data_IF_782397388567
#
_entry.id   IF_782397388567
#
_cell.length_a   1.000
_cell.length_b   1.000
_cell.length_c   1.000
_cell.angle_alpha   90.00
_cell.angle_beta   90.00
_cell.angle_gamma   90.00
#
_symmetry.space_group_name_H-M   'P 1'
#
loop_
_entity.id
_entity.type
_entity.pdbx_description
1 polymer ?
#
# COMPACT_ATOMS: atom_id res chain seq x y z
N UNK A 1 12.41 29.21 1.98
CA UNK A 1 11.01 28.04 1.53
C UNK A 1 11.13 26.77 2.90
N UNK A 2 10.29 26.57 3.75
CA UNK A 2 10.35 25.79 4.69
C UNK A 2 9.98 24.14 3.54
N UNK A 3 10.89 22.99 3.99
CA UNK A 3 10.79 22.24 3.15
C UNK A 3 9.36 21.43 4.40
N UNK A 4 7.82 21.61 3.79
CA UNK A 4 6.91 20.80 4.48
C UNK A 4 6.52 19.32 3.89
N UNK A 5 6.86 18.65 5.53
CA UNK A 5 6.32 17.23 5.10
C UNK A 5 4.80 16.83 5.27
N UNK A 6 4.82 15.41 4.62
CA UNK A 6 3.37 14.98 4.90
C UNK A 6 3.37 13.35 5.29
N UNK A 7 2.49 12.88 6.70
CA UNK A 7 3.14 11.64 6.57
C UNK A 7 2.09 10.74 5.64
N UNK A 8 3.18 9.51 5.17
CA UNK A 8 2.15 8.67 4.10
C UNK A 8 0.84 7.94 4.02
N UNK A 9 0.19 8.17 5.43
CA UNK A 9 -1.29 8.15 5.45
C UNK A 9 -1.98 9.46 5.56
N UNK A 10 -1.34 10.48 5.58
CA UNK A 10 -2.26 11.59 4.89
C UNK A 10 -1.93 11.88 3.66
N UNK A 11 -0.86 11.59 3.39
CA UNK A 11 -0.29 11.85 1.35
C UNK A 11 -1.26 11.03 0.38
N UNK A 12 -1.79 9.57 1.58
CA UNK A 12 -2.72 8.72 0.65
C UNK A 12 -3.94 9.41 0.58
N UNK A 13 -4.54 9.94 2.04
CA UNK A 13 -6.04 10.09 1.87
C UNK A 13 -6.18 11.46 0.76
N UNK A 14 -5.30 12.53 0.96
CA UNK A 14 -5.20 13.90 0.72
C UNK A 14 -4.84 13.94 -0.81
N UNK A 15 -4.01 12.87 -1.21
CA UNK A 15 -3.49 12.94 -2.78
C UNK A 15 -3.51 12.05 -3.19
N UNK A 16 -4.88 10.96 -3.14
CA UNK A 16 -5.05 9.84 -3.63
C UNK A 16 -4.09 8.73 -4.04
N UNK A 17 -2.76 8.86 -4.13
CA UNK A 17 -1.53 8.18 -3.98
C UNK A 17 -2.14 6.87 -3.57
N UNK A 18 -1.37 5.79 -3.63
CA UNK A 18 -1.49 4.02 -3.16
C UNK A 18 -0.06 4.25 -2.46
N UNK A 19 0.00 3.29 -1.40
CA UNK A 19 1.25 2.82 -1.09
C UNK A 19 2.45 2.80 -1.98
N UNK A 20 2.13 1.94 -2.63
CA UNK A 20 3.14 1.26 -4.17
C UNK A 20 3.71 2.16 -4.87
N UNK A 21 2.58 3.68 -5.48
CA UNK A 21 3.10 4.67 -5.87
C UNK A 21 4.38 5.64 -5.44
N UNK A 22 3.73 5.49 -3.65
CA UNK A 22 4.65 6.26 -2.94
C UNK A 22 6.51 5.38 -2.69
N UNK A 23 6.36 4.09 -2.39
CA UNK A 23 6.92 3.09 -2.47
C UNK A 23 7.97 3.20 -3.45
N UNK A 24 7.74 2.76 -5.14
CA UNK A 24 8.48 2.82 -6.15
C UNK A 24 9.02 3.71 -6.42
N UNK A 25 8.20 5.10 -6.27
CA UNK A 25 9.63 6.07 -6.57
C UNK A 25 9.93 6.59 -4.92
N UNK A 26 10.89 6.29 -4.42
CA UNK A 26 12.07 6.33 -3.01
C UNK A 26 12.64 6.17 -4.11
N UNK A 27 13.78 7.75 -4.10
CA UNK A 27 14.85 7.42 -4.55
C UNK A 27 16.03 8.09 -3.63
N UNK A 28 15.51 8.61 -2.23
CA UNK A 28 16.41 8.61 -1.25
C UNK A 28 15.64 8.48 0.25
N UNK A 29 16.66 7.80 1.53
CA UNK A 29 15.69 7.64 2.45
C UNK A 29 16.85 8.72 3.38
N UNK A 30 16.60 9.40 4.49
CA UNK A 30 17.02 9.83 5.43
C UNK A 30 15.98 9.53 6.64
N UNK A 31 17.16 9.27 7.63
CA UNK A 31 16.73 8.01 8.74
C UNK A 31 17.00 9.16 9.93
N UNK A 32 16.30 9.46 10.64
CA UNK A 32 16.42 10.62 11.68
C UNK A 32 16.00 9.96 13.06
N UNK A 33 15.49 8.66 13.38
CA UNK A 33 14.87 7.93 14.50
C UNK A 33 16.06 8.15 15.65
N UNK A 34 15.63 8.70 16.54
CA UNK A 34 16.55 9.18 17.54
C UNK A 34 16.87 7.75 18.26
N UNK A 35 16.30 6.86 18.44
CA UNK A 35 16.59 5.60 19.06
C UNK A 35 17.61 4.84 19.22
N UNK A 36 18.34 4.63 19.98
CA UNK A 36 19.61 3.84 20.75
C UNK A 36 19.02 2.59 20.55
N UNK A 37 17.81 1.99 20.24
CA UNK A 37 17.45 0.84 20.65
C UNK A 37 17.57 -0.22 19.22
N UNK A 38 18.80 -1.10 19.80
CA UNK A 38 19.14 -2.00 18.07
C UNK A 38 18.90 -0.88 16.81
N UNK A 39 20.42 -1.07 16.34
CA UNK A 39 20.13 -1.36 14.90
C UNK A 39 19.65 -0.26 13.71
N UNK A 40 19.36 1.14 13.90
CA UNK A 40 18.63 2.06 13.17
C UNK A 40 18.70 2.40 11.93
N UNK A 41 20.06 1.77 11.71
CA UNK A 41 20.41 1.65 10.20
C UNK A 41 20.09 0.57 9.54
N UNK A 42 19.09 -0.78 10.40
CA UNK A 42 19.32 -1.61 9.64
C UNK A 42 17.40 -1.44 8.66
N UNK A 43 16.33 -0.77 9.60
CA UNK A 43 15.60 -0.43 8.59
C UNK A 43 15.68 0.74 7.56
N UNK A 44 16.80 1.77 7.54
CA UNK A 44 16.74 2.65 6.69
C UNK A 44 17.35 1.84 5.45
N UNK A 45 18.44 0.74 5.32
CA UNK A 45 19.10 -0.18 4.24
C UNK A 45 17.92 -1.23 4.09
N UNK A 46 16.56 -1.70 4.76
CA UNK A 46 15.73 -2.52 4.05
C UNK A 46 14.83 -1.79 2.94
N UNK A 47 14.74 -0.84 3.01
CA UNK A 47 14.04 0.33 2.20
C UNK A 47 14.47 0.09 0.53
N UNK A 48 13.74 -0.43 -0.63
CA UNK A 48 14.29 -0.18 -1.59
C UNK A 48 14.07 1.02 -2.05
N UNK A 49 15.47 1.23 -2.87
CA UNK A 49 15.62 2.28 -3.72
C UNK A 49 15.24 2.23 -5.30
N UNK A 50 14.05 2.72 -5.82
CA UNK A 50 13.73 3.28 -6.89
C UNK A 50 15.30 3.02 -8.22
N UNK A 51 14.77 2.30 -9.09
CA UNK A 51 16.20 2.79 -9.64
C UNK A 51 15.90 3.55 -11.30
N UNK A 52 14.34 4.02 -11.09
CA UNK A 52 13.95 4.60 -12.31
C UNK A 52 12.50 5.32 -12.08
N UNK A 53 12.52 5.76 -10.58
CA UNK A 53 11.57 6.79 -10.20
C UNK A 53 10.90 7.66 -11.24
N UNK A 54 9.03 7.36 -11.47
CA UNK A 54 8.53 8.49 -11.92
C UNK A 54 9.14 10.37 -11.63
N UNK A 55 9.03 10.12 -10.44
CA UNK A 55 9.42 11.11 -9.68
C UNK A 55 10.57 10.84 -8.09
N UNK A 56 11.28 11.59 -7.88
CA UNK A 56 12.32 10.64 -6.86
C UNK A 56 11.92 11.56 -5.57
N UNK A 57 11.33 10.47 -4.66
CA UNK A 57 10.81 11.15 -3.57
C UNK A 57 12.16 10.93 -2.68
N UNK A 58 11.94 12.11 -1.51
CA UNK A 58 12.37 11.92 -0.54
C UNK A 58 11.71 11.13 0.57
N UNK A 59 12.09 10.02 1.37
CA UNK A 59 11.41 9.38 2.55
C UNK A 59 12.52 9.95 3.50
N UNK A 60 11.89 10.26 4.75
CA UNK A 60 12.44 10.61 5.58
C UNK A 60 11.90 9.38 6.58
N UNK A 61 12.48 8.88 7.64
CA UNK A 61 11.94 7.76 9.03
C UNK A 61 11.98 8.86 10.10
N UNK A 62 11.18 8.71 11.14
CA UNK A 62 11.46 9.57 12.33
C UNK A 62 10.49 8.72 13.09
N UNK A 63 11.08 8.72 14.68
CA UNK A 63 9.90 8.34 15.60
C UNK A 63 9.19 8.39 15.96
N UNK A 64 7.68 6.91 15.98
CA UNK A 64 6.37 7.00 15.75
C UNK A 64 5.94 7.92 17.42
N UNK A 65 5.52 9.18 17.15
CA UNK A 65 4.86 9.88 18.05
C UNK A 65 3.56 8.72 18.60
N UNK A 66 3.54 7.59 18.62
CA UNK A 66 2.09 6.44 18.88
C UNK A 66 3.18 5.60 20.39
N UNK A 67 4.77 5.95 19.83
CA UNK A 67 5.60 4.64 20.52
C UNK A 67 5.26 3.17 19.99
N UNK A 68 4.94 2.95 18.33
CA UNK A 68 5.44 2.33 18.03
C UNK A 68 6.36 1.67 17.34
N UNK A 69 6.99 0.67 17.12
CA UNK A 69 8.44 -0.25 16.93
C UNK A 69 8.86 0.45 15.58
N UNK A 70 7.47 0.40 14.65
CA UNK A 70 7.48 1.18 13.23
C UNK A 70 7.87 2.51 13.32
N UNK A 71 8.81 3.34 12.24
CA UNK A 71 9.06 4.47 11.99
C UNK A 71 7.85 4.85 11.50
N UNK A 72 7.67 6.67 11.73
CA UNK A 72 6.39 7.22 11.17
C UNK A 72 7.40 7.87 9.87
N UNK A 73 6.66 7.31 8.62
CA UNK A 73 7.29 7.36 7.12
C UNK A 73 6.50 8.99 6.75
N UNK A 74 7.58 9.89 6.33
CA UNK A 74 7.40 11.24 6.27
C UNK A 74 7.86 11.91 4.64
N UNK A 75 6.66 12.59 3.69
CA UNK A 75 7.81 12.60 2.27
C UNK A 75 7.45 13.76 2.28
N UNK A 76 8.55 14.49 1.41
CA UNK A 76 7.94 16.07 0.77
C UNK A 76 7.23 16.35 0.15
N UNK A 77 6.29 17.23 0.58
CA UNK A 77 4.75 17.66 -0.07
C UNK A 77 4.97 18.01 -1.55
N UNK A 78 6.67 19.03 -1.92
CA UNK A 78 6.19 19.21 -3.41
C UNK A 78 6.54 17.90 -4.07
N UNK A 79 7.10 17.24 -3.52
CA UNK A 79 7.43 16.28 -4.53
C UNK A 79 6.04 14.88 -4.75
N UNK A 80 5.38 14.94 -3.39
CA UNK A 80 4.07 14.22 -3.84
C UNK A 80 3.00 14.66 -4.76
N UNK A 81 3.24 16.08 -4.64
CA UNK A 81 2.25 16.86 -5.89
C UNK A 81 2.67 17.00 -7.32
N UNK A 82 4.49 16.63 -7.32
CA UNK A 82 4.58 16.47 -8.76
C UNK A 82 4.72 14.88 -8.99
N UNK A 83 4.51 13.80 -8.52
CA UNK A 83 4.07 12.55 -8.24
C UNK A 83 2.39 12.74 -8.84
N UNK A 84 1.87 13.13 -8.19
CA UNK A 84 0.24 13.25 -8.65
C UNK A 84 0.24 13.74 -9.89
N UNK A 85 0.78 15.16 -10.23
CA UNK A 85 0.84 15.36 -11.48
C UNK A 85 1.39 14.64 -12.69
N UNK A 86 2.19 14.12 -12.31
CA UNK A 86 3.28 13.24 -13.46
C UNK A 86 2.11 11.55 -13.63
N UNK A 87 1.95 11.08 -12.57
CA UNK A 87 0.42 9.75 -12.56
C UNK A 87 -0.85 10.11 -13.74
N UNK A 88 -1.06 11.85 -13.31
CA UNK A 88 -2.06 12.05 -14.22
C UNK A 88 -2.18 12.03 -15.34
N UNK A 89 -0.51 12.84 -15.76
CA UNK A 89 -0.14 12.75 -17.03
C UNK A 89 0.11 11.25 -17.72
N UNK A 90 0.90 10.38 -17.24
CA UNK A 90 1.07 9.33 -17.83
C UNK A 90 -0.21 8.11 -18.38
N UNK A 91 -1.21 8.36 -16.90
CA UNK A 91 -2.52 7.88 -17.67
C UNK A 91 -3.49 8.30 -18.64
N UNK A 92 -3.37 10.05 -18.68
CA UNK A 92 -3.77 10.35 -19.82
C UNK A 92 -3.45 9.87 -20.89
N UNK A 93 -2.00 9.55 -21.17
CA UNK A 93 -1.51 9.75 -22.77
C UNK A 93 -1.36 8.04 -22.35
N UNK A 94 -1.41 6.87 -21.77
CA UNK A 94 -1.91 5.83 -21.90
C UNK A 94 -3.14 5.68 -22.96
N UNK A 95 -4.24 6.24 -22.01
CA UNK A 95 -6.09 6.07 -22.73
C UNK A 95 -5.78 6.61 -24.30
N UNK A 96 -5.09 7.70 -24.52
CA UNK A 96 -4.77 8.11 -25.79
C UNK A 96 -4.49 7.44 -27.31
N UNK A 97 -3.55 6.34 -26.40
CA UNK A 97 -2.84 5.31 -27.22
C UNK A 97 -3.99 4.90 -28.05
N UNK A 98 -4.80 4.19 -27.51
CA UNK A 98 -5.95 2.99 -27.42
C UNK A 98 -7.12 3.50 -28.55
N UNK A 99 -7.05 4.97 -28.78
CA UNK A 99 -8.12 5.39 -29.47
C UNK A 99 -7.53 5.72 -30.94
N UNK A 100 -6.62 5.80 -30.77
CA UNK A 100 -5.72 5.95 -32.29
C UNK A 100 -5.30 4.94 -33.29
N UNK A 101 -5.45 3.65 -32.81
CA UNK A 101 -5.56 2.28 -33.09
C UNK A 101 -6.48 1.38 -33.17
N UNK A 102 -7.72 2.02 -33.86
CA UNK A 102 -8.74 1.15 -34.15
C UNK A 102 -9.37 1.83 -35.44
N UNK A 103 -8.73 2.82 -36.43
CA UNK A 103 -8.69 2.59 -37.61
C UNK A 103 -8.01 1.93 -38.95
N UNK A 104 -8.21 0.46 -38.81
CA UNK A 104 -7.43 -0.07 -40.26
C UNK A 104 -7.05 -1.36 -40.13
N UNK A 105 -7.62 -2.73 -39.71
CA UNK A 105 -7.64 -3.85 -40.73
C UNK A 105 -9.11 -4.68 -40.34
N UNK A 106 -9.56 -4.73 -41.11
CA UNK A 106 -10.44 -6.29 -42.19
C UNK A 106 -10.50 -7.25 -41.19
N UNK A 107 -12.32 -7.30 -41.23
CA UNK A 107 -13.15 -8.64 -40.98
C UNK A 107 -11.75 -9.70 -41.48
N UNK A 108 -12.24 -10.82 -40.21
CA UNK A 108 -11.84 -12.24 -40.15
C UNK A 108 -12.64 -13.24 -39.54
N UNK A 109 -13.98 -13.16 -39.93
CA UNK A 109 -14.81 -14.41 -38.24
C UNK A 109 -13.70 -15.80 -38.74
N UNK A 110 -13.26 -16.58 -37.46
CA UNK A 110 -13.12 -17.64 -37.60
C UNK A 110 -13.42 -18.38 -36.12
N UNK A 111 -14.71 -19.02 -36.01
CA UNK A 111 -15.47 -19.88 -35.05
C UNK A 111 -15.08 -20.47 -33.48
N UNK A 112 -15.52 -20.17 -32.65
CA UNK A 112 -15.37 -21.02 -31.21
C UNK A 112 -15.50 -22.57 -31.46
N UNK A 113 -14.46 -22.76 -30.75
CA UNK A 113 -14.93 -24.29 -30.43
C UNK A 113 -14.64 -24.84 -29.04
N UNK A 114 -15.68 -24.90 -28.19
CA UNK A 114 -15.84 -25.00 -26.95
C UNK A 114 -15.06 -26.34 -26.93
N UNK A 115 -14.36 -26.45 -25.71
CA UNK A 115 -14.17 -27.68 -25.21
C UNK A 115 -14.68 -28.08 -23.53
N UNK A 116 -15.68 -28.80 -23.59
CA UNK A 116 -16.37 -28.84 -22.18
C UNK A 116 -15.18 -30.33 -21.40
N UNK A 117 -15.04 -29.80 -20.67
CA UNK A 117 -14.22 -31.87 -20.04
C UNK A 117 -14.58 -31.61 -18.21
N UNK A 118 -16.15 -32.19 -18.13
CA UNK A 118 -16.04 -33.54 -16.86
C UNK A 118 -16.01 -32.95 -15.86
N UNK A 119 -16.70 -33.11 -14.90
CA UNK A 119 -16.95 -33.26 -13.45
C UNK A 119 -16.30 -34.64 -12.99
N UNK A 120 -15.49 -34.75 -12.21
CA UNK A 120 -16.09 -36.14 -11.36
C UNK A 120 -15.15 -35.85 -9.84
N UNK A 121 -16.72 -36.24 -9.25
CA UNK A 121 -16.77 -36.13 -7.40
C UNK A 121 -15.84 -36.75 -6.80
N UNK A 122 -15.27 -36.28 -5.63
CA UNK A 122 -15.41 -37.32 -4.57
C UNK A 122 -14.82 -36.64 -3.33
N UNK A 123 -15.85 -36.44 -2.35
CA UNK A 123 -16.53 -35.97 -1.33
C UNK A 123 -15.65 -36.56 -0.25
N UNK A 124 -14.85 -36.71 1.00
CA UNK A 124 -15.04 -37.09 1.99
C UNK A 124 -14.64 -36.40 3.44
N UNK A 125 -15.54 -36.16 4.39
CA UNK A 125 -15.98 -35.84 5.23
C UNK A 125 -14.92 -36.63 6.11
N UNK A 126 -13.81 -36.42 7.22
CA UNK A 126 -14.56 -35.12 8.35
C UNK A 126 -13.11 -35.15 9.52
N UNK A 127 -12.56 -34.41 10.26
CA UNK A 127 -12.54 -34.47 11.76
C UNK A 127 -11.43 -32.61 11.80
N UNK A 128 -12.25 -31.88 12.22
CA UNK A 128 -11.19 -31.22 13.41
C UNK A 128 -10.57 -31.41 14.49
N UNK A 129 -10.07 -30.61 15.51
CA UNK A 129 -9.31 -29.58 15.43
C UNK A 129 -7.86 -29.61 15.90
N UNK A 130 -7.08 -28.34 16.00
CA UNK A 130 -5.76 -28.42 16.13
C UNK A 130 -5.34 -27.04 16.07
N UNK A 131 -5.10 -26.16 17.30
CA UNK A 131 -5.18 -24.51 17.31
C UNK A 131 -3.93 -24.90 16.52
N UNK A 132 -3.28 -23.82 15.89
CA UNK A 132 -2.27 -23.16 16.23
C UNK A 132 -2.43 -22.18 15.08
N UNK A 133 -2.73 -20.61 15.98
CA UNK A 133 -3.23 -19.11 15.96
C UNK A 133 -1.66 -18.50 15.06
N UNK A 134 -2.56 -18.35 13.67
CA UNK A 134 -1.61 -17.66 12.76
C UNK A 134 -1.32 -16.24 13.64
N UNK A 135 -0.13 -16.47 13.99
CA UNK A 135 0.39 -15.05 14.61
C UNK A 135 0.99 -14.39 13.34
N UNK A 136 0.28 -13.73 12.35
CA UNK A 136 1.09 -13.24 11.45
C UNK A 136 0.12 -12.18 10.91
N UNK A 137 0.73 -11.15 10.40
CA UNK A 137 -0.55 -10.01 9.18
C UNK A 137 -1.54 -8.78 9.93
N UNK A 138 -1.21 -8.26 10.36
CA UNK A 138 -1.45 -6.78 10.73
C UNK A 138 -0.57 -5.66 11.13
N UNK A 139 0.95 -5.88 10.36
CA UNK A 139 1.68 -4.92 10.27
C UNK A 139 1.95 -4.28 9.00
N UNK A 140 0.89 -4.99 7.74
CA UNK A 140 1.23 -4.78 6.52
C UNK A 140 0.42 -3.69 5.94
N UNK A 141 -0.53 -3.63 6.39
CA UNK A 141 -1.97 -2.65 5.83
C UNK A 141 -2.83 -2.20 6.98
N UNK A 142 -2.69 -0.75 7.30
CA UNK A 142 -3.00 -0.09 8.76
C UNK A 142 -4.83 -0.96 9.12
N UNK A 143 -4.69 -0.86 10.51
CA UNK A 143 -5.99 -1.90 11.01
C UNK A 143 -7.01 -0.87 10.99
N UNK A 144 -8.17 -1.75 10.23
CA UNK A 144 -9.46 -1.09 10.35
C UNK A 144 -10.27 -1.54 11.46
N UNK A 145 -10.72 -0.37 11.58
CA UNK A 145 -11.52 -0.96 13.50
C UNK A 145 -12.91 -0.56 13.07
N UNK A 146 -13.58 -1.37 13.68
CA UNK A 146 -15.13 -1.68 13.90
C UNK A 146 -15.69 -1.16 15.53
N UNK A 147 -16.39 0.02 15.22
CA UNK A 147 -17.08 0.45 16.85
C UNK A 147 -17.92 -1.04 17.33
N UNK A 148 -17.42 -1.87 18.41
CA UNK A 148 -18.34 -2.49 19.44
C UNK A 148 -19.22 -2.29 20.42
N UNK A 149 -18.42 -1.30 20.86
CA UNK A 149 -19.26 -0.30 22.10
C UNK A 149 -19.17 1.16 21.88
N UNK A 150 -19.86 1.94 22.69
CA UNK A 150 -19.47 3.76 22.90
C UNK A 150 -17.93 3.53 23.42
N UNK A 151 -17.42 2.70 24.17
CA UNK A 151 -16.11 3.12 24.61
C UNK A 151 -15.06 2.14 23.77
N UNK A 152 -15.58 1.20 22.95
CA UNK A 152 -14.91 0.10 22.39
C UNK A 152 -14.59 0.51 20.77
N UNK A 153 -13.71 -0.35 20.15
CA UNK A 153 -12.97 -0.75 18.73
C UNK A 153 -12.77 -2.12 18.90
N UNK A 154 -13.20 -2.80 17.44
CA UNK A 154 -12.33 -4.31 17.79
C UNK A 154 -11.71 -3.52 16.05
N UNK A 155 -10.64 -4.28 16.15
CA UNK A 155 -9.62 -4.44 14.52
C UNK A 155 -10.25 -5.59 14.04
N UNK A 156 -10.86 -5.15 12.36
CA UNK A 156 -11.53 -6.33 12.05
C UNK A 156 -10.80 -7.72 11.13
N UNK A 157 -9.27 -7.55 11.24
CA UNK A 157 -8.54 -8.34 10.96
C UNK A 157 -7.90 -9.37 12.31
N UNK A 158 -7.16 -8.65 12.92
CA UNK A 158 -6.90 -9.42 14.45
C UNK A 158 -7.70 -9.56 15.48
N UNK A 159 -9.01 -8.48 15.68
CA UNK A 159 -10.07 -8.75 16.78
C UNK A 159 -9.31 -8.42 17.78
N UNK A 160 -8.10 -7.45 18.27
CA UNK A 160 -7.64 -6.53 18.78
C UNK A 160 -8.50 -5.33 19.28
N UNK A 161 -8.97 -5.77 20.57
CA UNK A 161 -9.89 -5.00 20.91
C UNK A 161 -9.34 -3.38 21.81
N UNK A 162 -9.33 -2.35 21.09
CA UNK A 162 -8.72 -0.71 21.76
C UNK A 162 -9.95 -0.27 22.53
N UNK A 163 -9.33 0.73 23.28
CA UNK A 163 -10.09 2.12 23.85
C UNK A 163 -10.91 2.95 22.71
N UNK A 164 -12.08 3.22 22.76
CA UNK A 164 -12.39 4.27 21.36
C UNK A 164 -12.75 5.70 22.48
N UNK A 165 -11.50 6.41 21.63
CA UNK A 165 -11.54 7.86 22.18
C UNK A 165 -12.51 8.99 22.18
N UNK A 166 -13.26 9.23 23.42
CA UNK A 166 -14.19 9.98 23.55
C UNK A 166 -13.80 11.52 23.47
N UNK A 167 -14.32 11.74 22.32
CA UNK A 167 -14.22 13.44 22.16
C UNK A 167 -14.50 14.66 23.00
#
# INVERSE_FOLDING_TARGET
MTQEWISQSNAIKKYKLNTYDLHSNISKVVDETKSKRFESDVQAKSIKIAKNPLVGLTLRLVDNPRGYDAPMRLYNISQILELESSLIKHNQTHHQGITAVKKSTTKTKRNMKKSELNSKIKAASSAGPSLRASEDSCDAFGHEFEPVSDTQEVCKKCKMTIASETI
#
